data_IF_284781486047
#
_entry.id   IF_284781486047
#
_cell.length_a   1.000
_cell.length_b   1.000
_cell.length_c   1.000
_cell.angle_alpha   90.00
_cell.angle_beta   90.00
_cell.angle_gamma   90.00
#
_symmetry.space_group_name_H-M   'P 1'
#
loop_
_entity.id
_entity.type
_entity.pdbx_description
1 polymer ?
#
# COMPACT_ATOMS: atom_id res chain seq x y z
N UNK A 1 -8.78 -29.08 41.07
CA UNK A 1 -8.11 -28.38 39.72
C UNK A 1 -9.41 -28.16 38.91
N UNK A 2 -9.58 -26.39 38.10
CA UNK A 2 -10.52 -26.62 36.86
C UNK A 2 -9.97 -27.28 35.78
N UNK A 3 -10.63 -28.29 35.77
CA UNK A 3 -10.89 -29.47 34.05
C UNK A 3 -10.94 -28.61 33.36
N UNK A 4 -9.78 -28.29 32.41
CA UNK A 4 -10.19 -27.20 31.07
C UNK A 4 -11.14 -28.06 29.81
N UNK A 5 -12.24 -27.95 29.82
CA UNK A 5 -12.96 -28.32 29.01
C UNK A 5 -12.34 -28.29 27.21
N UNK A 6 -12.47 -29.29 26.54
CA UNK A 6 -11.86 -29.57 25.39
C UNK A 6 -12.70 -28.68 24.86
N UNK A 7 -12.17 -28.11 23.80
CA UNK A 7 -12.94 -26.90 22.44
C UNK A 7 -14.21 -27.83 21.95
N UNK A 8 -15.46 -27.56 21.58
CA UNK A 8 -16.22 -27.83 20.82
C UNK A 8 -15.69 -27.98 19.39
N UNK A 9 -16.41 -28.73 18.80
CA UNK A 9 -15.79 -29.83 17.51
C UNK A 9 -15.49 -28.60 16.62
N UNK A 10 -14.80 -28.74 15.49
CA UNK A 10 -15.03 -27.64 14.27
C UNK A 10 -15.66 -28.02 13.30
N UNK A 11 -16.70 -27.40 12.91
CA UNK A 11 -17.83 -26.77 12.20
C UNK A 11 -16.73 -26.34 10.98
N UNK A 12 -16.85 -27.13 9.71
CA UNK A 12 -16.10 -26.80 8.45
C UNK A 12 -17.14 -25.91 7.74
N UNK A 13 -18.98 -26.40 7.86
CA UNK A 13 -20.02 -25.63 6.85
C UNK A 13 -20.80 -24.71 7.54
N UNK A 14 -20.20 -23.83 8.81
CA UNK A 14 -20.70 -23.21 9.78
C UNK A 14 -20.12 -22.11 8.58
N UNK A 15 -21.12 -21.06 8.30
CA UNK A 15 -20.80 -19.51 7.65
C UNK A 15 -21.14 -18.27 8.44
N UNK A 16 -19.82 -18.69 9.43
CA UNK A 16 -19.85 -18.04 10.45
C UNK A 16 -19.67 -16.20 10.12
N UNK A 17 -19.22 -15.59 9.05
CA UNK A 17 -19.07 -14.32 8.59
C UNK A 17 -17.44 -14.23 8.52
N UNK A 18 -16.45 -15.35 8.77
CA UNK A 18 -14.92 -15.64 8.97
C UNK A 18 -14.68 -16.57 8.13
N UNK A 19 -13.61 -16.62 7.33
CA UNK A 19 -13.40 -18.07 7.05
C UNK A 19 -12.63 -18.97 7.48
N UNK A 20 -12.74 -20.31 6.79
CA UNK A 20 -12.20 -21.65 8.00
C UNK A 20 -10.99 -21.08 8.43
N UNK A 21 -9.77 -20.97 7.32
CA UNK A 21 -8.56 -20.58 7.90
C UNK A 21 -8.93 -19.73 9.32
N UNK A 22 -9.20 -18.29 9.61
CA UNK A 22 -9.07 -17.28 10.79
C UNK A 22 -9.82 -18.14 12.04
N UNK A 23 -11.11 -19.44 11.71
CA UNK A 23 -11.61 -20.45 12.55
C UNK A 23 -10.53 -20.89 13.57
N UNK A 24 -10.22 -22.02 12.01
CA UNK A 24 -9.27 -23.29 12.52
C UNK A 24 -8.02 -22.58 12.70
N UNK A 25 -7.25 -21.78 12.68
CA UNK A 25 -6.38 -20.43 13.54
C UNK A 25 -6.50 -20.73 15.04
N UNK A 26 -7.98 -19.75 15.19
CA UNK A 26 -8.34 -19.70 16.26
C UNK A 26 -8.54 -21.38 17.19
N UNK A 27 -9.54 -22.07 16.76
CA UNK A 27 -9.61 -23.31 16.89
C UNK A 27 -8.70 -24.18 17.52
N UNK A 28 -7.49 -24.24 16.48
CA UNK A 28 -6.46 -25.34 16.98
C UNK A 28 -5.27 -24.80 18.03
N UNK A 29 -5.50 -23.41 18.19
CA UNK A 29 -4.59 -22.68 19.11
C UNK A 29 -5.17 -22.95 20.93
N UNK A 30 -6.94 -23.19 20.46
CA UNK A 30 -7.52 -23.93 22.12
C UNK A 30 -7.28 -24.98 22.11
N UNK A 31 -6.71 -25.75 21.07
CA UNK A 31 -6.92 -27.26 20.91
C UNK A 31 -5.47 -27.54 21.71
N UNK A 32 -4.50 -26.78 21.29
CA UNK A 32 -3.00 -26.74 21.90
C UNK A 32 -3.15 -26.70 23.68
N UNK A 33 -3.77 -25.44 23.87
CA UNK A 33 -4.15 -25.28 25.17
C UNK A 33 -4.54 -26.28 26.04
N UNK A 34 -5.41 -26.95 25.26
CA UNK A 34 -6.33 -28.21 25.69
C UNK A 34 -5.41 -29.43 25.86
N UNK A 35 -4.42 -29.59 25.17
CA UNK A 35 -3.76 -30.48 24.98
C UNK A 35 -2.89 -30.80 26.27
N UNK A 36 -1.83 -29.31 26.59
CA UNK A 36 -0.96 -29.07 27.02
C UNK A 36 -1.65 -28.88 28.75
N UNK A 37 -3.06 -28.54 29.11
CA UNK A 37 -3.85 -28.23 30.25
C UNK A 37 -3.91 -30.08 30.45
N UNK A 38 -3.98 -30.98 29.71
CA UNK A 38 -4.36 -32.22 29.87
C UNK A 38 -3.04 -33.19 30.23
N UNK A 39 -1.97 -32.65 30.09
CA UNK A 39 -0.67 -32.94 29.55
C UNK A 39 -0.38 -34.08 28.87
N UNK A 40 -1.23 -34.12 27.61
CA UNK A 40 -1.04 -34.66 26.15
C UNK A 40 -0.23 -34.58 25.84
N UNK A 41 1.00 -34.87 25.50
CA UNK A 41 2.15 -34.90 25.30
C UNK A 41 3.21 -35.62 24.03
N UNK A 42 2.29 -36.62 24.09
CA UNK A 42 2.91 -37.82 22.94
C UNK A 42 2.24 -37.50 21.55
N UNK A 43 2.72 -37.78 20.62
CA UNK A 43 2.22 -37.78 19.46
C UNK A 43 0.89 -38.15 18.89
N UNK A 44 1.15 -39.56 19.35
CA UNK A 44 0.21 -40.38 18.81
C UNK A 44 -1.26 -40.11 19.68
N UNK A 45 -1.26 -40.18 20.97
CA UNK A 45 -2.43 -39.60 22.07
C UNK A 45 -2.61 -38.11 21.30
N UNK A 46 -2.50 -37.02 21.10
CA UNK A 46 -2.24 -36.08 20.49
C UNK A 46 -3.22 -35.88 18.91
N UNK A 47 -2.81 -36.64 17.86
CA UNK A 47 -3.36 -37.08 17.22
C UNK A 47 -4.59 -38.11 16.89
N UNK A 48 -4.88 -38.33 18.31
CA UNK A 48 -6.35 -39.55 18.44
C UNK A 48 -7.30 -37.76 18.77
N UNK A 49 -7.03 -37.38 20.04
CA UNK A 49 -7.61 -36.58 20.53
C UNK A 49 -7.79 -35.41 19.68
N UNK A 50 -6.97 -35.25 18.65
CA UNK A 50 -7.40 -33.96 17.39
C UNK A 50 -8.04 -34.61 17.15
N UNK A 51 -8.26 -35.93 16.00
CA UNK A 51 -9.08 -36.51 15.17
C UNK A 51 -10.77 -36.45 16.18
N UNK A 52 -11.00 -36.74 17.33
CA UNK A 52 -12.03 -36.92 18.31
C UNK A 52 -12.62 -36.12 18.21
N UNK A 53 -11.46 -34.83 18.86
CA UNK A 53 -12.03 -33.32 19.22
C UNK A 53 -12.79 -32.77 18.05
N UNK A 54 -11.77 -32.62 16.87
CA UNK A 54 -12.30 -32.33 16.25
C UNK A 54 -13.38 -32.69 15.08
N UNK A 55 -14.09 -33.51 15.20
CA UNK A 55 -15.17 -34.19 14.74
C UNK A 55 -15.47 -34.62 13.38
N UNK A 56 -16.40 -35.39 12.95
CA UNK A 56 -16.76 -36.15 11.66
C UNK A 56 -15.60 -35.87 11.02
N UNK A 57 -16.28 -34.28 10.11
CA UNK A 57 -15.61 -33.52 9.30
C UNK A 57 -14.16 -33.61 9.20
N UNK A 58 -12.86 -33.38 10.34
CA UNK A 58 -11.65 -33.28 10.78
C UNK A 58 -11.12 -34.67 10.63
N UNK A 59 -12.07 -35.97 10.54
CA UNK A 59 -11.72 -37.37 10.41
C UNK A 59 -11.92 -37.92 9.48
N UNK A 60 -12.98 -37.23 8.58
CA UNK A 60 -12.95 -37.30 6.99
C UNK A 60 -11.88 -36.87 6.07
N UNK A 61 -11.43 -35.33 6.62
CA UNK A 61 -10.06 -35.18 5.97
C UNK A 61 -8.69 -35.53 5.62
N UNK A 62 -8.73 -36.65 7.13
CA UNK A 62 -7.56 -36.88 7.65
C UNK A 62 -7.49 -38.27 7.12
N UNK A 63 -8.76 -38.90 6.75
CA UNK A 63 -8.79 -40.40 6.31
C UNK A 63 -8.56 -40.17 4.59
N UNK A 64 -9.01 -39.14 3.67
CA UNK A 64 -8.77 -38.55 2.23
C UNK A 64 -7.15 -37.99 2.08
N UNK A 65 -6.44 -37.46 3.34
CA UNK A 65 -5.00 -36.53 2.89
C UNK A 65 -4.28 -37.78 3.57
N UNK A 66 -4.69 -38.44 4.42
CA UNK A 66 -3.93 -39.69 4.80
C UNK A 66 -4.01 -40.59 3.95
N UNK A 67 -5.25 -41.20 3.61
CA UNK A 67 -4.97 -42.55 2.27
C UNK A 67 -4.98 -43.69 3.75
N UNK A 68 -5.82 -43.87 4.95
CA UNK A 68 -6.13 -44.43 6.04
C UNK A 68 -7.33 -44.25 6.71
N UNK A 69 -7.60 -45.01 6.99
CA UNK A 69 -8.61 -45.25 8.00
C UNK A 69 -8.37 -44.84 9.68
N UNK A 70 -7.49 -45.61 9.93
CA UNK A 70 -6.58 -45.30 11.55
C UNK A 70 -5.36 -44.48 11.18
N UNK A 71 -4.90 -44.41 12.28
CA UNK A 71 -3.67 -43.71 12.63
C UNK A 71 -2.71 -44.42 11.98
N UNK A 72 -1.74 -43.54 11.18
CA UNK A 72 -0.58 -44.29 10.77
C UNK A 72 0.81 -44.19 12.02
N UNK A 73 1.83 -45.27 11.66
CA UNK A 73 2.75 -45.52 12.38
C UNK A 73 3.54 -44.29 12.51
N UNK A 74 4.29 -44.25 13.56
CA UNK A 74 5.31 -42.49 13.65
C UNK A 74 4.92 -41.58 13.30
N UNK A 75 3.56 -41.42 12.79
CA UNK A 75 2.96 -39.80 12.38
C UNK A 75 3.25 -39.28 13.76
N UNK A 76 3.65 -38.03 13.33
CA UNK A 76 4.14 -36.74 13.94
C UNK A 76 2.83 -35.61 14.34
N UNK A 77 2.39 -35.23 15.43
CA UNK A 77 1.46 -34.26 15.55
C UNK A 77 1.64 -33.55 14.95
N UNK A 78 2.81 -32.90 14.69
CA UNK A 78 3.07 -31.23 13.98
C UNK A 78 3.06 -31.64 12.40
N UNK A 79 3.31 -32.59 11.83
CA UNK A 79 2.74 -32.81 10.30
C UNK A 79 1.39 -32.99 10.19
N UNK A 80 0.74 -33.78 10.79
CA UNK A 80 -1.29 -33.69 11.29
C UNK A 80 -1.43 -32.23 11.08
N UNK A 81 -1.12 -31.84 12.05
CA UNK A 81 -1.27 -30.36 12.46
C UNK A 81 -1.22 -29.17 11.27
N UNK A 82 -0.25 -29.41 10.70
CA UNK A 82 0.31 -28.30 9.62
C UNK A 82 -0.23 -28.84 8.43
N UNK A 83 -1.06 -30.30 8.00
CA UNK A 83 -1.39 -30.56 7.31
C UNK A 83 -3.12 -30.25 7.43
N UNK A 84 -3.59 -29.89 8.43
CA UNK A 84 -5.06 -29.96 8.41
C UNK A 84 -5.00 -27.98 8.44
N UNK A 85 -4.20 -27.36 8.70
CA UNK A 85 -3.67 -25.58 8.74
C UNK A 85 -3.50 -25.77 7.42
N UNK A 86 -3.02 -26.45 6.32
CA UNK A 86 -2.67 -26.12 4.93
C UNK A 86 -4.64 -26.15 4.31
N UNK A 87 -5.41 -27.54 4.98
CA UNK A 87 -6.75 -27.95 4.39
C UNK A 87 -7.37 -26.36 4.55
N UNK A 88 -7.14 -25.90 5.14
CA UNK A 88 -8.41 -24.73 5.60
C UNK A 88 -7.41 -23.21 5.79
N UNK A 89 -6.43 -22.91 4.91
CA UNK A 89 -6.07 -22.22 4.68
C UNK A 89 -6.36 -22.29 3.16
N UNK A 90 -6.89 -20.78 3.05
CA UNK A 90 -6.79 -20.42 1.86
C UNK A 90 -5.83 -21.01 0.95
N UNK A 91 -5.94 -21.89 0.28
CA UNK A 91 -5.04 -22.24 -1.09
C UNK A 91 -4.78 -20.72 -1.27
N UNK A 92 -3.39 -20.61 -1.38
CA UNK A 92 -2.33 -19.22 -2.00
C UNK A 92 -2.38 -19.29 -3.47
N UNK A 93 -3.85 -18.78 -4.01
CA UNK A 93 -3.54 -18.60 -5.40
C UNK A 93 -2.40 -17.57 -5.85
N UNK A 94 -1.08 -18.60 -6.03
CA UNK A 94 0.02 -17.27 -6.48
C UNK A 94 -0.24 -16.64 -7.34
N UNK A 95 -0.56 -17.46 -8.29
CA UNK A 95 -0.81 -16.88 -9.71
C UNK A 95 -2.03 -15.44 -9.56
N UNK A 96 -3.46 -15.98 -9.17
CA UNK A 96 -4.27 -14.77 -8.57
C UNK A 96 -3.46 -13.51 -7.56
N UNK A 97 -3.10 -13.80 -6.53
CA UNK A 97 -1.74 -13.01 -5.99
C UNK A 97 -0.40 -12.12 -6.87
N UNK A 98 -0.53 -12.50 -7.86
CA UNK A 98 0.60 -12.07 -8.75
C UNK A 98 -0.12 -11.74 -9.69
N UNK A 99 -1.61 -11.50 -10.08
CA UNK A 99 -1.88 -10.94 -11.23
C UNK A 99 -2.86 -9.77 -10.49
N UNK A 100 -3.02 -9.67 -9.14
CA UNK A 100 -3.37 -8.87 -8.21
C UNK A 100 -2.30 -7.75 -8.10
N UNK A 101 -0.67 -8.31 -8.07
CA UNK A 101 0.54 -7.28 -8.17
C UNK A 101 0.64 -6.63 -9.72
N UNK A 102 0.46 -7.33 -10.37
CA UNK A 102 0.58 -6.78 -11.78
C UNK A 102 -0.40 -5.98 -12.20
N UNK A 103 -1.19 -6.03 -11.67
CA UNK A 103 -2.86 -4.73 -11.81
C UNK A 103 -2.26 -3.66 -10.58
N UNK A 104 -1.61 -3.71 -9.89
CA UNK A 104 -1.42 -2.62 -9.09
C UNK A 104 -0.95 -1.29 -10.02
N UNK A 105 -1.27 -0.47 -9.63
CA UNK A 105 -0.79 0.95 -10.61
C UNK A 105 -1.05 2.42 -9.04
N UNK A 106 -0.04 3.21 -9.33
CA UNK A 106 -0.12 3.83 -8.21
C UNK A 106 -1.19 4.94 -9.06
N UNK A 107 -2.04 4.83 -7.40
CA UNK A 107 -3.27 6.10 -7.54
C UNK A 107 -2.64 7.79 -7.78
N UNK A 108 -3.79 8.24 -8.06
CA UNK A 108 -3.86 9.44 -8.30
C UNK A 108 -3.94 10.13 -7.13
N UNK A 109 -2.99 10.94 -6.34
CA UNK A 109 -1.90 11.83 -5.92
C UNK A 109 -1.72 10.66 -4.36
N UNK A 110 -1.57 9.27 -4.53
CA UNK A 110 -0.84 8.36 -3.78
C UNK A 110 0.94 8.99 -4.27
N UNK A 111 1.43 9.24 -3.17
CA UNK A 111 2.55 9.59 -3.13
C UNK A 111 3.67 7.75 -3.37
N UNK A 112 5.00 7.92 -3.90
CA UNK A 112 5.99 6.65 -4.16
C UNK A 112 6.11 5.82 -3.07
N UNK A 113 6.15 6.53 -1.66
CA UNK A 113 6.30 5.57 -1.09
C UNK A 113 5.22 4.40 -0.04
N UNK A 114 3.76 5.11 -0.45
CA UNK A 114 3.32 5.08 0.28
C UNK A 114 2.53 3.95 -1.02
N UNK A 115 2.75 4.07 -2.38
CA UNK A 115 2.83 3.30 -3.47
C UNK A 115 3.58 1.46 -3.62
N UNK A 116 4.83 2.14 -3.16
CA UNK A 116 6.21 0.87 -2.98
C UNK A 116 5.79 0.16 -1.40
N UNK A 117 4.94 0.59 -0.24
CA UNK A 117 4.81 0.08 0.71
C UNK A 117 3.54 -0.91 0.50
N UNK A 118 2.73 -0.39 -0.29
CA UNK A 118 1.69 -1.83 -1.03
C UNK A 118 1.92 -2.47 -1.82
N UNK A 119 3.03 -2.00 -2.47
CA UNK A 119 3.59 -3.60 -3.54
C UNK A 119 4.38 -4.35 -2.94
N UNK A 120 5.29 -3.89 -2.13
CA UNK A 120 5.66 -4.86 -0.81
C UNK A 120 4.92 -5.64 -0.12
N UNK A 121 3.64 -5.07 0.56
CA UNK A 121 2.67 -6.21 0.60
C UNK A 121 1.60 -7.07 0.04
N UNK A 122 1.69 -6.63 -1.45
CA UNK A 122 1.40 -7.56 -2.05
C UNK A 122 2.35 -9.14 -2.42
N UNK A 123 3.64 -8.53 -2.68
CA UNK A 123 4.96 -9.17 -3.02
C UNK A 123 4.87 -10.24 -1.74
N UNK A 124 4.39 -10.05 -0.76
CA UNK A 124 4.83 -11.24 0.48
C UNK A 124 3.26 -12.41 0.00
N UNK A 125 2.33 -12.41 -0.93
CA UNK A 125 1.89 -13.21 -1.10
C UNK A 125 2.15 -13.95 -2.51
N UNK A 126 3.05 -13.04 -3.42
CA UNK A 126 3.27 -14.10 -4.95
C UNK A 126 4.79 -14.75 -4.55
N UNK A 127 5.41 -15.12 -3.91
CA UNK A 127 6.59 -16.29 -3.39
C UNK A 127 7.47 -15.76 -4.16
N UNK A 128 7.49 -14.36 -4.41
CA UNK A 128 9.02 -13.45 -5.59
C UNK A 128 10.44 -14.26 -4.57
N UNK A 129 10.33 -14.35 -3.92
CA UNK A 129 11.69 -14.94 -2.91
C UNK A 129 12.88 -14.07 -3.07
N UNK A 130 13.70 -14.50 -3.86
CA UNK A 130 15.21 -13.39 -3.53
C UNK A 130 14.75 -12.23 -4.93
N UNK A 131 13.90 -12.45 -5.45
CA UNK A 131 13.17 -11.61 -6.76
C UNK A 131 12.31 -9.88 -6.79
N UNK A 132 12.52 -10.13 -5.18
CA UNK A 132 11.05 -9.51 -4.54
C UNK A 132 11.17 -8.12 -4.65
N UNK A 133 12.52 -7.03 -4.86
CA UNK A 133 12.78 -5.79 -5.38
C UNK A 133 12.73 -5.91 -6.86
N UNK A 134 13.07 -6.76 -7.63
CA UNK A 134 13.17 -7.03 -8.98
C UNK A 134 11.86 -6.62 -9.71
N UNK A 135 10.92 -7.31 -8.87
CA UNK A 135 9.44 -7.58 -9.15
C UNK A 135 8.87 -5.93 -8.77
N UNK A 136 9.02 -5.37 -7.72
CA UNK A 136 8.63 -4.08 -7.17
C UNK A 136 9.12 -3.11 -8.41
N UNK A 137 10.40 -3.15 -8.76
CA UNK A 137 11.03 -2.25 -9.40
C UNK A 137 10.12 -2.25 -10.83
N UNK A 138 10.14 -3.85 -11.61
CA UNK A 138 9.65 -3.45 -12.64
C UNK A 138 8.01 -3.07 -13.13
N UNK A 139 7.19 -2.90 -11.62
CA UNK A 139 5.86 -2.84 -11.46
C UNK A 139 5.95 -1.42 -11.18
N UNK A 140 7.06 -0.38 -10.71
CA UNK A 140 7.31 0.59 -10.55
C UNK A 140 7.28 1.22 -11.98
N UNK A 141 8.48 0.52 -12.44
CA UNK A 141 8.61 0.39 -14.35
C UNK A 141 6.66 1.60 -14.93
N UNK A 142 6.36 0.44 -14.96
CA UNK A 142 4.92 0.23 -15.22
C UNK A 142 3.80 1.02 -14.84
N UNK A 143 3.74 1.42 -13.91
CA UNK A 143 2.77 1.84 -13.07
C UNK A 143 2.69 3.40 -12.00
N UNK A 144 4.06 3.69 -12.40
CA UNK A 144 4.19 4.67 -11.59
C UNK A 144 3.26 5.98 -12.22
N UNK A 145 3.13 7.25 -11.99
CA UNK A 145 2.82 8.44 -12.50
C UNK A 145 4.03 8.90 -13.11
N UNK A 146 4.83 9.20 -12.42
CA UNK A 146 6.25 10.42 -12.64
C UNK A 146 6.95 9.45 -13.84
N UNK A 147 7.61 10.27 -15.17
CA UNK A 147 7.97 9.81 -16.07
C UNK A 147 9.41 9.83 -15.80
N UNK A 148 9.50 10.56 -14.97
CA UNK A 148 11.62 10.40 -14.58
C UNK A 148 11.54 9.38 -13.48
N UNK A 149 10.96 8.83 -12.13
CA UNK A 149 10.90 7.91 -11.12
C UNK A 149 11.08 6.58 -12.72
N UNK A 150 10.09 6.64 -13.41
CA UNK A 150 10.08 5.37 -14.59
C UNK A 150 11.16 4.91 -15.36
N UNK A 151 12.13 6.28 -15.46
CA UNK A 151 12.86 6.67 -16.23
C UNK A 151 14.11 6.34 -15.45
N UNK A 152 14.37 6.32 -14.03
CA UNK A 152 15.18 5.95 -13.57
C UNK A 152 15.26 4.48 -12.72
N UNK A 153 14.37 3.99 -12.92
CA UNK A 153 14.12 2.74 -12.08
C UNK A 153 14.44 1.67 -13.43
N UNK A 154 14.17 2.42 -14.87
CA UNK A 154 14.49 1.60 -16.00
C UNK A 154 16.18 1.32 -16.02
N UNK A 155 16.74 1.85 -15.15
CA UNK A 155 18.71 1.93 -15.41
C UNK A 155 18.83 0.69 -14.74
N UNK A 156 20.11 0.52 -15.27
CA UNK A 156 20.78 -0.84 -14.74
C UNK A 156 21.53 -0.70 -13.93
N UNK A 157 21.82 -1.61 -12.78
CA UNK A 157 22.16 -1.96 -11.83
C UNK A 157 21.64 -0.69 -10.43
N UNK A 158 20.68 0.15 -10.56
CA UNK A 158 19.71 0.63 -9.86
C UNK A 158 19.04 -0.28 -8.77
N UNK A 159 19.12 -0.27 -7.65
CA UNK A 159 18.22 -0.91 -6.61
C UNK A 159 17.18 0.12 -6.26
N UNK A 160 16.19 -0.45 -5.93
CA UNK A 160 14.83 0.04 -5.25
C UNK A 160 15.00 1.35 -4.32
N UNK A 161 15.76 0.67 -3.37
CA UNK A 161 16.47 2.08 -2.37
C UNK A 161 16.21 3.32 -3.36
N UNK A 162 17.26 3.38 -4.20
CA UNK A 162 17.58 4.31 -4.88
C UNK A 162 16.56 4.85 -5.80
N UNK A 163 15.75 4.22 -6.31
CA UNK A 163 14.92 4.60 -6.56
C UNK A 163 13.68 5.39 -5.72
N UNK A 164 13.27 5.01 -4.38
CA UNK A 164 12.92 5.63 -3.38
C UNK A 164 13.39 6.74 -2.84
N UNK A 165 14.66 6.86 -2.53
CA UNK A 165 15.16 8.22 -2.44
C UNK A 165 15.29 9.09 -3.59
N UNK A 166 15.52 8.50 -4.85
CA UNK A 166 14.76 9.88 -5.95
C UNK A 166 13.97 10.32 -6.16
N UNK A 167 12.84 9.16 -6.04
CA UNK A 167 11.16 9.83 -5.58
C UNK A 167 11.02 10.75 -4.56
N UNK A 168 11.51 10.42 -3.62
CA UNK A 168 11.73 11.86 -2.53
C UNK A 168 12.24 12.68 -2.40
N UNK A 169 13.36 12.89 -3.19
CA UNK A 169 13.77 14.00 -3.79
C UNK A 169 13.02 14.73 -4.74
N UNK A 170 12.42 14.36 -5.54
CA UNK A 170 11.45 15.09 -6.73
C UNK A 170 10.33 15.52 -5.73
N UNK A 171 9.47 14.58 -4.62
CA UNK A 171 8.52 15.58 -3.91
C UNK A 171 8.95 16.46 -2.87
N UNK A 172 10.11 16.28 -2.42
CA UNK A 172 10.81 17.57 -2.23
C UNK A 172 10.84 18.88 -2.87
N UNK A 173 11.83 18.51 -4.06
CA UNK A 173 11.82 19.57 -4.77
C UNK A 173 10.49 20.51 -5.42
N UNK A 174 9.62 19.72 -5.86
CA UNK A 174 8.05 20.14 -6.29
C UNK A 174 7.32 21.12 -4.85
N UNK A 175 7.56 20.47 -3.56
CA UNK A 175 6.62 21.12 -2.79
C UNK A 175 7.54 22.37 -2.70
N UNK A 176 8.78 21.92 -2.62
CA UNK A 176 9.65 23.37 -2.33
C UNK A 176 9.40 24.69 -3.67
N UNK A 177 9.30 24.00 -4.74
CA UNK A 177 8.89 25.10 -6.16
C UNK A 177 7.56 26.03 -6.31
N UNK A 178 6.72 25.09 -5.38
CA UNK A 178 5.34 25.54 -5.19
C UNK A 178 4.89 26.40 -3.63
N UNK A 179 5.46 26.75 -2.65
CA UNK A 179 5.65 27.33 -1.87
C UNK A 179 6.23 28.33 -2.22
N UNK A 180 7.47 28.74 -3.01
CA UNK A 180 8.28 29.63 -3.50
C UNK A 180 7.25 30.61 -4.93
N UNK A 181 6.29 29.89 -5.62
CA UNK A 181 5.82 29.96 -6.50
C UNK A 181 4.36 31.14 -5.70
N UNK A 182 3.38 30.38 -4.69
CA UNK A 182 2.83 30.45 -3.72
C UNK A 182 3.27 32.36 -3.28
N UNK A 183 4.60 32.33 -2.50
CA UNK A 183 5.48 33.21 -1.70
C UNK A 183 5.89 34.66 -3.19
N UNK A 184 5.68 34.30 -4.49
CA UNK A 184 5.96 34.90 -5.59
C UNK A 184 4.84 35.71 -5.61
N UNK A 185 3.64 35.01 -6.10
CA UNK A 185 2.15 35.53 -5.63
C UNK A 185 1.58 36.69 -4.92
N UNK A 186 1.96 36.12 -3.58
CA UNK A 186 1.59 37.46 -2.22
C UNK A 186 2.39 38.10 -2.45
N UNK A 187 3.96 38.17 -2.74
CA UNK A 187 4.53 39.53 -3.42
C UNK A 187 4.82 40.12 -4.12
N UNK A 188 3.87 40.38 -4.70
CA UNK A 188 3.04 40.99 -6.27
C UNK A 188 2.50 42.74 -5.57
N UNK A 189 2.09 42.91 -4.94
CA UNK A 189 1.04 43.76 -3.93
C UNK A 189 2.17 44.96 -2.92
N UNK A 190 3.06 45.45 -4.10
CA UNK A 190 3.50 46.88 -3.48
C UNK A 190 4.66 47.28 -4.01
N UNK A 191 4.41 47.71 -5.51
CA UNK A 191 5.12 49.02 -5.79
C UNK A 191 3.72 49.99 -6.33
N UNK A 192 3.69 50.83 -6.27
CA UNK A 192 2.99 52.42 -6.58
C UNK A 192 2.45 53.59 -5.94
N UNK A 193 2.76 54.04 -5.09
CA UNK A 193 2.48 55.31 -4.82
C UNK A 193 3.50 56.69 -4.00
N UNK A 194 4.21 56.80 -4.99
CA UNK A 194 4.89 58.15 -4.19
C UNK A 194 5.29 59.23 -5.37
N UNK A 195 4.27 59.85 -5.80
CA UNK A 195 4.72 61.50 -6.42
C UNK A 195 3.46 61.97 -7.12
N UNK A 196 3.04 62.95 -6.10
CA UNK A 196 1.78 64.01 -6.16
C UNK A 196 0.97 64.05 -5.13
N UNK A 197 0.81 65.03 -4.10
CA UNK A 197 0.79 66.42 -4.37
C UNK A 197 1.44 67.50 -3.48
N UNK A 198 2.25 68.54 -3.33
CA UNK A 198 1.62 69.75 -2.56
C UNK A 198 1.33 70.60 -3.17
N UNK A 199 0.27 71.35 -3.64
CA UNK A 199 -0.21 72.48 -3.98
C UNK A 199 -0.58 73.78 -2.86
N UNK A 200 0.17 74.79 -2.92
CA UNK A 200 -0.24 75.89 -2.47
C UNK A 200 0.82 77.03 -2.67
N UNK A 201 0.23 78.03 -3.56
CA UNK A 201 0.03 79.73 -3.41
C UNK A 201 0.89 80.36 -4.25
N UNK A 202 0.62 81.27 -5.06
CA UNK A 202 1.16 82.51 -5.26
C UNK A 202 2.58 82.91 -5.56
N UNK A 203 2.39 83.68 -7.11
CA UNK A 203 2.61 85.34 -7.12
C UNK A 203 3.55 85.55 -8.37
N UNK A 204 3.03 86.40 -9.18
CA UNK A 204 3.40 87.12 -10.54
C UNK A 204 4.92 86.38 -11.17
N UNK A 205 4.37 87.32 -12.33
CA UNK A 205 5.70 88.04 -13.13
C UNK A 205 6.22 86.92 -14.13
N UNK A 206 5.65 87.66 -15.36
CA UNK A 206 5.94 88.02 -17.12
C UNK A 206 7.49 86.54 -16.81
N UNK A 207 6.98 86.32 -18.53
CA UNK A 207 8.10 86.23 -19.79
C UNK A 207 8.20 85.28 -20.72
N UNK A 208 8.31 85.62 -21.76
CA UNK A 208 8.67 84.62 -23.33
C UNK A 208 8.05 83.60 -23.24
N UNK A 209 7.25 83.52 -24.54
CA UNK A 209 7.49 83.38 -25.98
C UNK A 209 7.56 82.01 -26.47
N UNK A 210 6.65 82.12 -27.62
CA UNK A 210 7.44 80.72 -28.71
C UNK A 210 6.11 79.53 -28.87
N UNK A 211 5.25 79.74 -29.25
CA UNK A 211 4.64 79.29 -30.65
C UNK A 211 4.19 77.78 -30.83
N UNK A 212 3.29 77.61 -31.77
CA UNK A 212 2.69 76.80 -32.37
C UNK A 212 2.75 75.16 -32.20
N UNK A 213 1.42 74.59 -32.51
CA UNK A 213 0.90 74.53 -33.51
C UNK A 213 -0.31 73.51 -33.36
N UNK A 214 -1.78 73.22 -33.63
CA UNK A 214 -2.46 72.87 -33.59
C UNK A 214 -2.34 71.69 -34.26
N UNK A 215 -2.76 70.44 -34.36
CA UNK A 215 -2.98 69.23 -35.35
C UNK A 215 -4.12 68.36 -34.47
N UNK A 216 -5.21 68.82 -34.87
CA UNK A 216 -6.72 67.62 -35.00
C UNK A 216 -6.32 66.96 -35.39
N UNK A 217 -7.11 65.99 -35.03
CA UNK A 217 -7.75 64.33 -35.25
C UNK A 217 -8.29 64.29 -36.61
N UNK A 218 -7.81 62.89 -37.28
CA UNK A 218 -8.54 62.53 -38.48
C UNK A 218 -8.66 61.19 -38.59
N UNK A 219 -9.82 60.63 -38.78
CA UNK A 219 -10.37 58.68 -38.74
C UNK A 219 -10.46 58.93 -39.80
N UNK A 220 -9.88 57.22 -40.13
CA UNK A 220 -9.56 56.97 -41.98
C UNK A 220 -10.84 55.59 -41.21
N UNK A 221 -11.95 55.58 -42.68
CA UNK A 221 -12.93 54.65 -43.08
C UNK A 221 -12.37 53.95 -44.17
N UNK A 222 -12.80 52.71 -44.56
CA UNK A 222 -12.64 52.39 -45.74
C UNK A 222 -12.53 50.44 -44.97
N UNK A 223 -13.80 49.56 -45.53
CA UNK A 223 -14.65 50.11 -46.23
C UNK A 223 -16.52 49.83 -45.72
#
# INVERSE_FOLDING_TARGET
>A
MAHLLAPAPFDVEIDGGRSNATRWTSWIRRFDAFLEASSITDDRPCIATLLHVGGDKIEEIYEVKRNASTLKKDEKYAVVKKMFSDCFSPQKNIDMSTLQFRQTYQRQGEGIDACSVRLKTLATSCEFGTSTDREIKLQLIQGCLDKRIKLKAAQDNVTLEEILKFAQSLEFSSEAVNINLYKKEQGSSKVEAAYQLKGGANAFGNGYSGTKKDIKKCFKCGL
#
